data_IF_403742517119
#
_entry.id   IF_403742517119
#
_cell.length_a   1.000
_cell.length_b   1.000
_cell.length_c   1.000
_cell.angle_alpha   90.00
_cell.angle_beta   90.00
_cell.angle_gamma   90.00
#
_symmetry.space_group_name_H-M   'P 1'
#
loop_
_entity.id
_entity.type
_entity.pdbx_description
1 polymer ?
#
# COMPACT_ATOMS: atom_id res chain seq x y z
N UNK A 1 -7.43 12.42 -7.47
CA UNK A 1 -7.19 11.40 -5.33
C UNK A 1 -6.19 10.56 -6.71
N UNK A 2 -6.26 10.00 -7.33
CA UNK A 2 -6.08 8.99 -8.14
C UNK A 2 -3.95 9.64 -8.08
N UNK A 3 -4.20 10.85 -8.55
CA UNK A 3 -2.24 11.37 -8.65
C UNK A 3 -1.94 11.71 -7.17
N UNK A 4 -2.86 11.45 -6.52
CA UNK A 4 -2.22 11.35 -4.94
C UNK A 4 -2.20 10.19 -5.02
N UNK A 5 -2.31 9.44 -4.67
CA UNK A 5 -2.11 8.01 -4.52
C UNK A 5 -1.05 6.81 -5.02
N UNK A 6 -1.18 7.36 -6.47
CA UNK A 6 0.11 6.80 -7.67
C UNK A 6 1.21 7.84 -7.44
N UNK A 7 1.29 9.21 -7.29
CA UNK A 7 2.73 9.97 -7.42
C UNK A 7 3.31 10.20 -5.95
N UNK A 8 2.11 10.58 -5.15
CA UNK A 8 2.33 11.21 -3.55
C UNK A 8 2.55 10.20 -2.66
N UNK A 9 1.83 8.90 -2.94
CA UNK A 9 1.87 8.19 -2.08
C UNK A 9 2.54 6.84 -2.10
N UNK A 10 1.73 6.08 -3.82
CA UNK A 10 2.53 4.88 -3.78
C UNK A 10 4.33 5.05 -4.29
N UNK A 11 4.11 5.88 -5.31
CA UNK A 11 5.49 6.40 -5.93
C UNK A 11 6.58 6.65 -4.95
N UNK A 12 6.34 7.46 -4.17
CA UNK A 12 7.39 7.67 -2.94
C UNK A 12 7.52 6.38 -2.10
N UNK A 13 6.63 6.02 -1.50
CA UNK A 13 6.51 4.61 -0.36
C UNK A 13 7.54 3.27 -1.78
N UNK A 14 7.56 3.38 -3.07
CA UNK A 14 7.92 2.08 -3.41
C UNK A 14 9.66 2.17 -3.27
N UNK A 15 10.39 3.45 -3.26
CA UNK A 15 11.49 3.52 -2.70
C UNK A 15 12.12 3.02 -0.98
N UNK A 16 11.10 2.60 -0.74
CA UNK A 16 11.03 1.19 0.70
C UNK A 16 11.12 -0.22 -0.01
N UNK A 17 10.77 -0.67 -0.95
CA UNK A 17 10.06 -1.75 -1.85
C UNK A 17 11.58 -2.74 -1.90
N UNK A 18 12.92 -2.09 -1.71
CA UNK A 18 14.11 -2.93 -1.57
C UNK A 18 14.17 -3.76 -0.62
N UNK A 19 14.14 -2.70 0.66
CA UNK A 19 14.37 -3.39 2.07
C UNK A 19 13.11 -4.00 2.21
N UNK A 20 12.12 -3.64 2.34
CA UNK A 20 10.68 -4.61 2.69
C UNK A 20 10.12 -5.91 2.06
N UNK A 21 11.00 -6.00 0.77
CA UNK A 21 10.58 -6.80 -0.31
C UNK A 21 11.05 -7.75 -0.91
N UNK A 22 12.53 -7.35 -1.34
CA UNK A 22 13.79 -7.54 -2.18
C UNK A 22 14.51 -8.21 -1.65
N UNK A 23 14.61 -8.01 -0.02
CA UNK A 23 16.01 -8.38 0.69
C UNK A 23 17.14 -7.60 0.80
N UNK A 24 16.96 -6.41 0.53
CA UNK A 24 18.10 -5.23 0.57
C UNK A 24 17.98 -3.71 1.35
N UNK A 25 18.96 -2.95 1.58
CA UNK A 25 18.69 -2.47 2.45
C UNK A 25 18.68 -0.51 2.15
N UNK A 26 17.99 0.13 2.58
CA UNK A 26 17.93 1.98 2.45
C UNK A 26 18.63 2.11 3.35
N UNK A 27 18.98 3.23 3.55
CA UNK A 27 19.95 4.32 4.56
C UNK A 27 19.02 4.93 5.14
N UNK A 28 19.33 5.34 6.42
CA UNK A 28 18.57 6.30 7.44
C UNK A 28 18.24 7.43 7.10
N UNK A 29 19.34 7.88 5.90
CA UNK A 29 18.71 9.17 5.45
C UNK A 29 17.80 9.25 4.21
N UNK A 30 17.77 7.82 4.08
CA UNK A 30 16.81 8.07 2.97
C UNK A 30 15.27 7.42 3.11
N UNK A 31 15.14 6.67 4.66
CA UNK A 31 14.33 6.64 5.27
C UNK A 31 13.59 7.68 5.78
N UNK A 32 14.29 8.50 6.29
CA UNK A 32 13.81 10.17 6.85
C UNK A 32 13.19 11.18 5.95
N UNK A 33 14.09 11.15 4.80
CA UNK A 33 13.36 11.49 3.50
C UNK A 33 11.63 11.09 3.02
N UNK A 34 12.05 9.93 2.59
CA UNK A 34 10.81 9.68 2.34
C UNK A 34 9.93 9.53 3.24
N UNK A 35 9.82 9.50 4.34
CA UNK A 35 8.86 9.43 5.92
C UNK A 35 8.11 10.90 5.33
N UNK A 36 8.97 11.91 5.88
CA UNK A 36 8.80 13.14 5.41
C UNK A 36 7.47 13.53 4.18
N UNK A 37 8.46 12.75 2.81
CA UNK A 37 7.62 13.14 1.55
C UNK A 37 6.13 12.45 1.66
N UNK A 38 6.44 10.91 2.26
CA UNK A 38 5.16 10.26 2.30
C UNK A 38 4.26 10.75 3.30
N UNK A 39 4.74 11.19 4.69
CA UNK A 39 3.42 12.37 5.80
C UNK A 39 2.66 13.35 4.77
N UNK A 40 3.51 14.07 3.87
CA UNK A 40 2.64 15.01 3.00
C UNK A 40 0.98 14.55 1.85
N UNK A 41 1.79 13.32 1.54
CA UNK A 41 1.26 12.73 0.30
C UNK A 41 0.32 12.19 1.04
N UNK A 42 0.35 11.22 1.71
CA UNK A 42 -1.02 10.67 2.65
C UNK A 42 -2.45 11.61 3.47
N UNK A 43 -1.29 12.84 3.88
CA UNK A 43 -2.20 13.93 4.59
C UNK A 43 -3.03 14.49 3.49
N UNK A 44 -2.33 14.90 2.46
CA UNK A 44 -2.76 15.38 1.33
C UNK A 44 -4.16 14.74 0.91
N UNK A 45 -3.85 13.13 0.79
CA UNK A 45 -4.53 12.15 0.08
C UNK A 45 -5.97 12.19 1.07
N UNK A 46 -5.95 12.27 2.63
CA UNK A 46 -6.80 12.95 3.85
C UNK A 46 -7.62 13.33 3.19
N UNK A 47 -6.92 14.93 3.19
CA UNK A 47 -7.91 15.75 2.83
C UNK A 47 -8.75 15.68 2.18
N UNK A 48 -8.41 15.07 0.68
CA UNK A 48 -9.26 14.99 -0.17
C UNK A 48 -10.32 14.20 -0.61
N UNK A 49 -9.87 13.06 0.57
CA UNK A 49 -10.52 11.64 0.18
C UNK A 49 -11.97 11.81 1.00
N UNK A 50 -12.98 11.40 0.35
CA UNK A 50 -15.00 11.42 0.97
C UNK A 50 -14.88 10.66 1.56
N UNK A 51 -14.46 9.17 1.49
CA UNK A 51 -14.91 7.84 1.91
C UNK A 51 -16.23 7.59 2.29
N UNK A 52 -17.16 7.88 1.19
CA UNK A 52 -18.61 7.86 1.58
C UNK A 52 -19.62 7.74 0.11
N UNK A 53 -19.56 6.42 0.25
CA UNK A 53 -18.62 5.14 0.70
C UNK A 53 -17.17 4.73 -0.04
N UNK A 54 -17.51 5.14 -1.64
CA UNK A 54 -15.96 5.66 -2.00
C UNK A 54 -14.73 6.41 -1.59
N UNK A 55 -13.80 6.25 -2.06
CA UNK A 55 -13.06 7.25 -2.03
C UNK A 55 -13.10 8.84 -2.67
N UNK A 56 -13.81 8.72 -3.45
CA UNK A 56 -14.40 9.67 -4.46
C UNK A 56 -15.99 10.85 -3.59
N UNK A 57 -16.33 9.66 -2.87
CA UNK A 57 -17.71 9.86 -3.04
C UNK A 57 -18.85 8.87 -2.94
N UNK A 58 -20.29 9.18 -3.44
CA UNK A 58 -20.96 8.04 -2.96
C UNK A 58 -20.60 6.98 -3.93
N UNK A 59 -19.95 6.78 -5.12
CA UNK A 59 -19.75 5.95 -6.44
C UNK A 59 -18.55 5.68 -6.67
N UNK A 60 -18.83 4.27 -6.98
CA UNK A 60 -16.89 3.51 -7.15
C UNK A 60 -16.32 4.16 -8.32
N UNK A 61 -14.73 4.40 -8.43
CA UNK A 61 -14.38 5.60 -9.19
C UNK A 61 -13.03 4.68 -9.41
N UNK A 62 -12.30 4.85 -10.44
CA UNK A 62 -10.79 4.07 -10.37
C UNK A 62 -10.04 4.74 -9.25
N UNK A 63 -10.18 5.98 -8.58
CA UNK A 63 -9.47 6.05 -7.63
C UNK A 63 -9.82 4.93 -6.27
N UNK A 64 -10.87 4.26 -6.50
CA UNK A 64 -11.08 3.53 -5.70
C UNK A 64 -10.06 2.10 -5.62
N UNK A 65 -9.89 1.77 -6.92
CA UNK A 65 -9.42 0.92 -7.58
C UNK A 65 -8.15 0.95 -7.63
N UNK A 66 -7.14 2.41 -7.50
CA UNK A 66 -5.61 2.49 -7.16
C UNK A 66 -5.41 2.21 -5.71
N UNK A 67 -6.79 2.77 -4.86
CA UNK A 67 -6.56 3.10 -3.58
C UNK A 67 -6.64 1.58 -2.94
N UNK A 68 -7.40 0.33 -3.45
CA UNK A 68 -7.64 -0.67 -2.99
C UNK A 68 -6.07 -1.55 -3.24
N UNK A 69 -5.06 -1.29 -4.41
CA UNK A 69 -3.87 -2.02 -4.38
C UNK A 69 -2.89 -1.20 -4.05
N UNK A 70 -2.79 0.22 -3.62
CA UNK A 70 -1.51 0.73 -3.56
C UNK A 70 -1.61 0.83 -1.70
N UNK A 71 -2.63 1.32 -1.08
CA UNK A 71 -2.79 1.34 0.23
C UNK A 71 -2.16 0.10 1.34
N UNK A 72 -2.47 -1.00 1.08
CA UNK A 72 -2.25 -2.31 2.23
C UNK A 72 -0.76 -2.41 1.67
N UNK A 73 -0.08 -1.93 0.16
CA UNK A 73 1.37 -2.19 0.06
C UNK A 73 2.29 -0.56 0.97
N UNK A 74 1.61 0.11 0.69
CA UNK A 74 1.99 1.26 1.33
C UNK A 74 2.04 0.89 2.85
N UNK A 75 0.97 0.50 3.46
CA UNK A 75 0.77 -0.07 4.98
C UNK A 75 2.54 -1.05 5.21
N UNK A 76 2.20 -1.86 4.55
CA UNK A 76 3.34 -2.44 4.60
C UNK A 76 4.56 -1.81 4.41
N UNK A 77 4.94 -1.79 3.96
CA UNK A 77 6.42 -1.00 3.39
C UNK A 77 6.64 -0.28 4.56
N UNK A 78 6.14 0.82 5.12
CA UNK A 78 6.48 1.51 6.19
C UNK A 78 6.33 0.22 7.23
N UNK A 79 5.15 0.21 7.87
CA UNK A 79 5.40 -1.19 8.89
C UNK A 79 6.70 -2.03 8.90
N UNK A 80 7.30 -2.38 7.90
CA UNK A 80 8.24 -3.16 7.58
C UNK A 80 9.90 -2.62 8.01
N UNK A 81 9.61 -1.19 7.26
CA UNK A 81 11.46 -0.72 6.87
C UNK A 81 11.09 0.52 7.90
N UNK A 82 9.91 1.14 8.18
CA UNK A 82 9.85 2.72 9.03
C UNK A 82 9.51 2.28 10.52
N UNK A 83 8.93 0.91 10.86
CA UNK A 83 8.55 0.55 11.89
C UNK A 83 7.32 1.30 12.78
N UNK A 84 6.93 1.91 11.74
CA UNK A 84 5.29 1.94 12.11
C UNK A 84 4.27 2.21 10.73
N UNK A 85 2.73 2.22 10.83
CA UNK A 85 2.17 2.01 9.49
C UNK A 85 1.53 3.45 9.73
N UNK A 86 2.09 3.96 8.57
CA UNK A 86 1.66 5.64 7.86
C UNK A 86 0.95 5.22 7.56
N UNK A 87 0.04 4.56 7.02
CA UNK A 87 -1.48 4.51 6.58
C UNK A 87 -2.72 4.83 7.74
N UNK A 88 -2.19 3.49 8.31
CA UNK A 88 -3.59 3.47 10.04
C UNK A 88 -3.14 4.69 10.60
N UNK A 89 -1.92 5.09 10.76
CA UNK A 89 -1.73 6.10 11.25
C UNK A 89 -2.47 7.44 10.90
N UNK A 90 -1.88 8.35 9.50
CA UNK A 90 -2.67 9.29 9.00
C UNK A 90 -3.33 8.93 8.11
N UNK A 91 -3.99 7.93 7.46
CA UNK A 91 -5.71 7.65 6.83
C UNK A 91 -6.64 6.64 7.79
N UNK A 92 -6.44 6.51 9.41
CA UNK A 92 -7.10 5.24 9.71
C UNK A 92 -8.03 4.88 9.01
N UNK A 93 -9.01 5.58 8.68
CA UNK A 93 -10.06 5.20 7.93
C UNK A 93 -10.34 4.64 6.46
N UNK A 94 -8.59 4.28 5.75
CA UNK A 94 -8.39 3.52 4.88
C UNK A 94 -9.20 1.81 5.45
N UNK A 95 -8.56 1.62 6.62
CA UNK A 95 -8.61 0.57 6.69
C UNK A 95 -10.16 -0.06 6.78
N UNK A 96 -11.01 -0.01 7.35
CA UNK A 96 -12.74 -0.11 7.39
C UNK A 96 -13.20 0.21 5.68
N UNK A 97 -12.97 1.35 5.08
CA UNK A 97 -13.14 1.18 3.87
C UNK A 97 -12.51 0.05 2.68
N UNK A 98 -10.82 0.01 3.08
CA UNK A 98 -10.35 -1.33 1.88
C UNK A 98 -11.06 -2.58 2.38
N UNK A 99 -12.09 -2.74 3.81
CA UNK A 99 -12.52 -3.76 4.28
C UNK A 99 -13.87 -3.92 3.31
N UNK A 100 -14.49 -2.90 3.22
CA UNK A 100 -16.15 -2.77 2.51
C UNK A 100 -15.60 -3.07 1.24
N UNK A 101 -14.42 -2.43 0.62
CA UNK A 101 -14.51 -2.50 -1.11
C UNK A 101 -14.20 -4.11 -0.99
N UNK A 102 -13.07 -4.86 -0.14
CA UNK A 102 -12.81 -6.36 -0.03
C UNK A 102 -13.99 -7.66 -0.07
N UNK A 103 -15.26 -7.21 0.20
CA UNK A 103 -16.46 -7.56 0.25
C UNK A 103 -17.13 -7.86 -1.27
N UNK A 104 -17.08 -7.04 -1.85
CA UNK A 104 -17.62 -6.88 -3.35
C UNK A 104 -16.42 -8.03 -4.26
N UNK A 105 -17.61 -8.55 -5.27
CA UNK A 105 -16.88 -10.38 -5.61
C UNK A 105 -15.54 -10.01 -6.81
N UNK A 106 -15.50 -8.36 -7.51
CA UNK A 106 -13.89 -8.22 -8.59
C UNK A 106 -12.56 -8.40 -7.48
N UNK A 107 -13.24 -7.63 -6.25
CA UNK A 107 -11.88 -7.19 -5.53
C UNK A 107 -11.70 -8.24 -4.36
N UNK A 108 -12.69 -9.06 -4.12
CA UNK A 108 -12.41 -10.15 -3.51
C UNK A 108 -11.40 -11.06 -4.70
N UNK A 109 -12.16 -11.26 -5.60
CA UNK A 109 -11.20 -11.81 -6.78
C UNK A 109 -9.49 -11.90 -6.28
N UNK A 110 -9.63 -10.11 -6.76
CA UNK A 110 -8.18 -9.39 -6.57
C UNK A 110 -7.77 -9.99 -5.45
N UNK A 111 -7.77 -10.14 -3.99
CA UNK A 111 -7.05 -10.68 -2.63
C UNK A 111 -7.01 -11.90 -3.23
N UNK A 112 -8.06 -13.22 -3.64
CA UNK A 112 -7.60 -14.59 -3.76
C UNK A 112 -6.47 -14.61 -5.05
N UNK A 113 -6.65 -13.95 -6.06
CA UNK A 113 -5.29 -14.00 -6.59
C UNK A 113 -4.16 -13.69 -6.57
N UNK A 114 -3.75 -12.29 -5.88
CA UNK A 114 -3.01 -11.85 -5.35
C UNK A 114 -2.27 -12.50 -4.16
N UNK A 115 -3.15 -13.26 -3.10
CA UNK A 115 -2.34 -14.26 -1.91
C UNK A 115 -2.26 -15.63 -2.82
N UNK A 116 -2.81 -16.14 -3.78
CA UNK A 116 -2.43 -17.47 -4.60
C UNK A 116 -0.95 -17.20 -5.14
N UNK A 117 -0.77 -15.79 -6.00
CA UNK A 117 0.55 -15.74 -6.31
C UNK A 117 1.63 -15.52 -5.16
N UNK A 118 1.43 -14.68 -4.18
CA UNK A 118 2.23 -14.49 -3.49
C UNK A 118 2.18 -16.00 -2.80
N UNK A 119 2.04 -16.62 -2.67
CA UNK A 119 2.29 -18.07 -1.83
C UNK A 119 3.20 -18.64 -2.52
N UNK A 120 2.90 -18.63 -4.29
CA UNK A 120 3.69 -18.62 -5.06
C UNK A 120 5.07 -18.62 -5.08
N UNK A 121 5.31 -17.63 -5.28
CA UNK A 121 6.24 -16.43 -5.09
C UNK A 121 7.25 -16.76 -4.23
N UNK A 122 6.79 -17.11 -2.68
CA UNK A 122 7.24 -17.62 -1.29
C UNK A 122 8.02 -19.03 -1.56
N UNK A 123 6.95 -19.79 -2.25
CA UNK A 123 7.81 -20.91 -2.24
C UNK A 123 8.74 -21.43 -3.26
N UNK A 124 8.61 -20.45 -4.65
CA UNK A 124 9.69 -20.14 -5.63
C UNK A 124 11.25 -19.63 -4.64
N UNK A 125 11.21 -18.59 -3.82
CA UNK A 125 12.11 -18.05 -3.28
C UNK A 125 13.08 -19.62 -2.31
N UNK A 126 12.25 -20.24 -1.53
CA UNK A 126 12.35 -20.89 -0.50
C UNK A 126 13.56 -21.99 -1.47
N UNK A 127 12.92 -22.76 -2.29
CA UNK A 127 12.98 -23.73 -3.24
C UNK A 127 14.51 -23.16 -3.90
N UNK A 128 14.85 -22.10 -4.54
CA UNK A 128 16.45 -21.31 -5.04
C UNK A 128 17.55 -21.45 -3.31
N UNK A 129 16.57 -20.95 -2.24
CA UNK A 129 17.68 -20.75 -1.14
C UNK A 129 18.33 -22.04 -0.59
N UNK A 130 17.26 -23.21 -1.23
CA UNK A 130 17.51 -25.04 -1.02
C UNK A 130 18.36 -25.49 -1.67
N UNK A 131 18.62 -24.56 -2.69
CA UNK A 131 19.57 -25.49 -3.85
C UNK A 131 21.35 -24.52 -4.09
N UNK A 132 21.37 -23.25 -2.84
CA UNK A 132 22.79 -22.73 -3.27
C UNK A 132 23.22 -22.87 -2.06
#
# INVERSE_FOLDING_TARGET
>A
LINYIELHVELVSRRLHKQAFYGGTISDESKAQIERELTKGLKALARHAKLAPAIAGPELTLADVCAFVHLPLVSVATRLVIGRDMVDELLPQAKPYLRMLGERPAFARVNADRKAASDALAARRNSRQAGS
#
